data_IF_706188369781
#
_entry.id   IF_706188369781
#
_cell.length_a   1.000
_cell.length_b   1.000
_cell.length_c   1.000
_cell.angle_alpha   90.00
_cell.angle_beta   90.00
_cell.angle_gamma   90.00
#
_symmetry.space_group_name_H-M   'P 1'
#
loop_
_entity.id
_entity.type
_entity.pdbx_description
1 polymer ?
#
# COMPACT_ATOMS: atom_id res chain seq x y z
N UNK A 1 2.20 -6.60 -56.53
CA UNK A 1 0.78 -6.42 -55.41
C UNK A 1 1.99 -6.46 -54.06
N UNK A 2 2.41 -5.62 -53.32
CA UNK A 2 2.71 -5.99 -52.00
C UNK A 2 1.62 -5.84 -50.81
N UNK A 3 1.65 -7.14 -49.95
CA UNK A 3 0.80 -6.91 -48.88
C UNK A 3 1.36 -6.44 -47.62
N UNK A 4 0.74 -5.43 -47.27
CA UNK A 4 1.33 -4.39 -46.44
C UNK A 4 0.46 -5.19 -45.20
N UNK A 5 1.13 -5.75 -44.21
CA UNK A 5 0.53 -6.45 -42.61
C UNK A 5 0.62 -5.47 -42.04
N UNK A 6 -0.43 -4.69 -41.42
CA UNK A 6 -0.97 -3.82 -40.27
C UNK A 6 -0.35 -4.29 -39.24
N UNK A 7 0.33 -3.71 -38.77
CA UNK A 7 0.54 -4.50 -36.74
C UNK A 7 -0.24 -3.66 -36.38
N UNK A 8 -1.26 -4.02 -34.98
CA UNK A 8 -1.99 -3.30 -34.84
C UNK A 8 -0.81 -2.41 -33.69
N UNK A 9 -1.50 -0.96 -33.58
CA UNK A 9 -0.48 -0.10 -32.62
C UNK A 9 -0.60 -0.48 -31.12
N UNK A 10 0.35 -1.05 -30.39
CA UNK A 10 0.44 -1.39 -29.17
C UNK A 10 0.95 -0.14 -28.22
N UNK A 11 -0.57 1.11 -28.37
CA UNK A 11 -0.22 1.84 -27.45
C UNK A 11 -0.90 1.46 -26.03
N UNK A 12 0.61 1.10 -25.86
CA UNK A 12 0.76 1.02 -24.36
C UNK A 12 0.38 2.66 -23.21
N UNK A 13 -1.29 2.47 -22.74
CA UNK A 13 -1.83 4.12 -22.62
C UNK A 13 -1.31 3.82 -21.17
N UNK A 14 -0.11 4.60 -20.72
CA UNK A 14 0.19 4.86 -19.56
C UNK A 14 -1.00 5.69 -18.93
N UNK A 15 -1.32 4.88 -17.96
CA UNK A 15 -2.30 5.43 -17.14
C UNK A 15 -1.77 6.39 -16.17
N UNK A 16 -2.16 7.73 -16.47
CA UNK A 16 -2.24 8.95 -15.99
C UNK A 16 -2.18 8.78 -14.69
N UNK A 17 -0.96 8.90 -13.82
CA UNK A 17 -1.02 9.07 -12.06
C UNK A 17 -2.43 9.59 -11.52
N UNK A 18 -3.26 9.05 -11.18
CA UNK A 18 -4.16 9.97 -10.33
C UNK A 18 -4.15 11.13 -9.40
N UNK A 19 -4.55 12.30 -9.88
CA UNK A 19 -4.24 13.89 -9.73
C UNK A 19 -3.95 14.06 -8.19
N UNK A 20 -4.59 12.96 -6.98
CA UNK A 20 -3.20 13.35 -5.97
C UNK A 20 -2.44 12.95 -5.67
N UNK A 21 -1.79 12.20 -6.63
CA UNK A 21 -0.69 11.47 -6.22
C UNK A 21 0.28 12.55 -6.06
N UNK A 22 1.23 13.43 -5.90
CA UNK A 22 2.04 14.08 -5.50
C UNK A 22 3.34 14.24 -6.59
N UNK A 23 3.74 15.41 -7.48
CA UNK A 23 4.65 14.91 -8.08
C UNK A 23 6.40 14.22 -7.73
N UNK A 24 6.75 13.64 -8.39
CA UNK A 24 7.97 12.43 -7.79
C UNK A 24 8.92 13.27 -7.13
N UNK A 25 9.28 15.18 -7.69
CA UNK A 25 10.36 15.69 -6.44
C UNK A 25 9.78 15.46 -5.13
N UNK A 26 8.45 15.56 -5.00
CA UNK A 26 7.95 16.29 -3.46
C UNK A 26 7.81 14.63 -2.52
N UNK A 27 7.77 13.26 -3.38
CA UNK A 27 7.38 11.73 -2.90
C UNK A 27 9.23 11.54 -2.64
N UNK A 28 10.29 12.08 -3.28
CA UNK A 28 11.73 11.99 -2.48
C UNK A 28 12.28 13.40 -1.64
N UNK A 29 11.34 14.06 -1.22
CA UNK A 29 11.39 14.84 -0.28
C UNK A 29 10.87 14.35 0.67
N UNK A 30 9.54 13.77 0.91
CA UNK A 30 9.47 12.78 2.16
C UNK A 30 10.07 11.55 2.23
N UNK A 31 10.98 11.01 1.55
CA UNK A 31 11.46 10.06 1.78
C UNK A 31 12.97 10.55 2.11
N UNK A 32 13.18 11.61 2.11
CA UNK A 32 14.82 12.19 2.41
C UNK A 32 14.32 12.98 4.09
N UNK A 33 13.05 13.30 4.60
CA UNK A 33 12.92 13.64 5.92
C UNK A 33 12.17 12.09 6.56
N UNK A 34 11.99 11.44 5.64
CA UNK A 34 11.16 9.96 6.10
C UNK A 34 13.03 9.31 6.88
N UNK A 35 14.08 9.74 6.38
CA UNK A 35 15.93 9.02 6.58
C UNK A 35 15.52 7.93 5.26
N UNK A 36 15.10 8.04 4.74
CA UNK A 36 15.14 6.83 3.73
C UNK A 36 16.47 7.07 3.05
N UNK A 37 16.83 5.42 2.59
CA UNK A 37 18.17 4.98 2.21
C UNK A 37 18.21 4.29 1.03
N UNK A 38 18.90 3.83 0.75
CA UNK A 38 19.54 2.51 -0.09
C UNK A 38 19.45 1.39 0.73
N UNK A 39 20.33 1.50 1.77
CA UNK A 39 20.09 0.94 3.19
C UNK A 39 18.73 -0.27 3.06
N UNK A 40 17.83 0.90 3.25
CA UNK A 40 16.48 0.88 3.43
C UNK A 40 15.75 0.15 2.24
N UNK A 41 15.81 0.32 1.01
CA UNK A 41 15.73 -0.38 -0.43
C UNK A 41 16.30 -1.62 -0.39
N UNK A 42 17.13 -2.35 0.34
CA UNK A 42 17.90 -3.30 0.38
C UNK A 42 17.37 -4.54 1.08
N UNK A 43 17.16 -3.61 2.49
CA UNK A 43 16.01 -4.32 3.73
C UNK A 43 14.66 -4.70 2.92
N UNK A 44 14.17 -3.47 2.16
CA UNK A 44 12.76 -3.73 1.84
C UNK A 44 12.59 -5.37 1.08
N UNK A 45 13.48 -5.54 -0.35
CA UNK A 45 13.82 -6.42 -1.32
C UNK A 45 14.18 -7.64 0.12
N UNK A 46 14.97 -7.33 1.14
CA UNK A 46 14.81 -8.62 1.99
C UNK A 46 13.83 -9.32 2.76
N UNK A 47 12.90 -8.39 3.48
CA UNK A 47 11.61 -8.39 3.82
C UNK A 47 10.67 -9.04 2.60
N UNK A 48 10.74 -8.94 1.30
CA UNK A 48 10.11 -9.42 0.35
C UNK A 48 10.27 -10.71 0.46
N UNK A 49 11.95 -11.07 0.22
CA UNK A 49 12.12 -12.34 0.25
C UNK A 49 11.78 -13.00 1.60
N UNK A 50 11.61 -13.05 2.43
CA UNK A 50 11.24 -13.91 3.95
C UNK A 50 9.42 -13.59 3.85
N UNK A 51 9.16 -12.62 3.42
CA UNK A 51 7.29 -12.58 3.46
C UNK A 51 7.03 -13.33 1.96
N UNK A 52 7.38 -13.39 0.86
CA UNK A 52 6.91 -14.00 -0.23
C UNK A 52 5.43 -15.62 -0.42
N UNK A 53 6.59 -16.64 0.53
CA UNK A 53 5.78 -17.71 0.63
C UNK A 53 4.46 -17.25 1.81
N UNK A 54 4.52 -16.11 2.56
CA UNK A 54 3.90 -16.35 3.81
C UNK A 54 3.06 -14.75 4.13
N UNK A 55 2.64 -14.66 3.12
CA UNK A 55 1.56 -13.49 2.99
C UNK A 55 0.36 -13.51 3.21
N UNK A 56 -0.01 -14.58 3.56
CA UNK A 56 -1.41 -15.17 3.70
C UNK A 56 -1.27 -15.19 5.46
N UNK A 57 -0.58 -15.98 5.77
CA UNK A 57 -0.39 -15.87 7.18
C UNK A 57 0.43 -14.67 7.82
N UNK A 58 0.66 -13.92 6.99
CA UNK A 58 1.26 -12.44 7.16
C UNK A 58 -0.29 -11.54 8.00
N UNK A 59 -1.07 -11.66 6.82
CA UNK A 59 -2.27 -11.28 6.66
C UNK A 59 -3.36 -11.63 7.58
N UNK A 60 -3.10 -13.07 8.41
CA UNK A 60 -4.41 -13.60 8.84
C UNK A 60 -3.83 -13.49 10.35
N UNK A 61 -1.94 -13.04 10.32
CA UNK A 61 -1.76 -12.26 11.93
C UNK A 61 -2.35 -10.54 12.14
N UNK A 62 -2.44 -10.57 10.76
CA UNK A 62 -2.61 -8.80 11.09
C UNK A 62 -4.34 -8.73 11.74
N UNK A 63 -4.74 -9.16 10.75
CA UNK A 63 -6.14 -9.56 11.07
C UNK A 63 -6.89 -10.32 12.64
N UNK A 64 -6.15 -11.38 13.12
CA UNK A 64 -6.26 -11.77 13.83
C UNK A 64 -5.88 -10.90 15.37
N UNK A 65 -4.53 -10.18 15.33
CA UNK A 65 -4.40 -8.53 16.16
C UNK A 65 -5.46 -7.81 16.14
N UNK A 66 -5.88 -7.70 14.74
CA UNK A 66 -7.13 -6.72 14.80
C UNK A 66 -8.56 -6.80 15.62
N UNK A 67 -8.34 -8.12 15.65
CA UNK A 67 -9.87 -9.01 16.21
C UNK A 67 -9.93 -8.23 17.49
N UNK A 68 -8.71 -8.41 18.29
CA UNK A 68 -8.90 -8.05 20.15
C UNK A 68 -9.17 -6.52 20.21
N UNK A 69 -9.14 -5.51 19.11
CA UNK A 69 -9.64 -4.25 18.91
C UNK A 69 -10.87 -3.90 18.08
N UNK A 70 -12.36 -3.79 18.82
CA UNK A 70 -13.55 -4.03 18.13
C UNK A 70 -13.44 -2.83 17.15
N UNK A 71 -13.09 -1.71 17.31
CA UNK A 71 -12.94 -0.11 16.53
C UNK A 71 -12.61 -0.85 15.68
N UNK A 72 -11.16 -1.03 15.43
CA UNK A 72 -10.48 -1.35 14.33
C UNK A 72 -11.00 -2.37 13.75
N UNK A 73 -11.60 -3.59 14.17
CA UNK A 73 -11.90 -4.50 13.41
C UNK A 73 -13.24 -3.90 12.50
N UNK A 74 -13.84 -3.17 13.27
CA UNK A 74 -15.38 -2.73 12.44
C UNK A 74 -14.50 -1.86 11.14
N UNK A 75 -13.78 -0.89 11.51
CA UNK A 75 -13.08 0.00 10.05
C UNK A 75 -12.06 -1.33 8.92
N UNK A 76 -11.41 -2.15 9.08
CA UNK A 76 -11.07 -3.15 8.16
C UNK A 76 -11.92 -3.71 7.50
N UNK A 77 -13.72 -4.21 8.56
CA UNK A 77 -14.88 -4.65 7.83
C UNK A 77 -15.19 -3.91 7.01
N UNK A 78 -15.38 -2.68 7.29
CA UNK A 78 -15.71 -1.51 6.26
C UNK A 78 -14.98 -1.41 4.75
N UNK A 79 -13.74 -1.57 4.99
CA UNK A 79 -12.88 -1.63 3.90
C UNK A 79 -12.80 -2.79 3.00
N UNK A 80 -13.70 -3.92 4.23
CA UNK A 80 -13.54 -5.08 2.94
C UNK A 80 -14.78 -4.90 2.13
N UNK A 81 -15.94 -4.31 2.95
CA UNK A 81 -17.55 -3.79 2.39
C UNK A 81 -17.63 -3.03 1.69
N UNK A 82 -16.55 -2.19 1.53
CA UNK A 82 -16.44 -1.29 0.29
C UNK A 82 -16.36 -1.71 -0.44
N UNK A 83 -14.88 -2.59 -0.96
CA UNK A 83 -14.44 -3.06 -1.97
C UNK A 83 -15.30 -4.39 -2.28
N UNK A 84 -16.68 -4.97 -1.00
CA UNK A 84 -17.38 -5.52 -1.75
C UNK A 84 -18.02 -4.84 -2.85
N UNK A 85 -18.73 -3.51 -2.29
CA UNK A 85 -20.34 -2.57 -3.01
C UNK A 85 -19.32 -2.34 -4.60
N UNK A 86 -18.48 -2.69 -4.64
CA UNK A 86 -17.61 -2.54 -6.04
C UNK A 86 -17.80 -3.48 -7.07
N UNK A 87 -17.22 -4.70 -6.55
CA UNK A 87 -17.06 -6.49 -7.01
C UNK A 87 -18.01 -7.19 -5.98
N UNK A 88 -19.44 -7.89 -6.36
CA UNK A 88 -20.19 -8.16 -5.80
C UNK A 88 -19.55 -9.62 -5.22
N UNK A 89 -18.18 -9.89 -5.91
CA UNK A 89 -17.36 -11.60 -5.53
C UNK A 89 -16.30 -10.99 -4.93
N UNK A 90 -15.69 -9.97 -4.54
CA UNK A 90 -14.61 -9.63 -3.52
C UNK A 90 -14.75 -10.54 -2.46
N UNK A 91 -14.19 -11.84 -2.62
CA UNK A 91 -13.83 -13.04 -1.23
C UNK A 91 -12.51 -12.41 -0.72
N UNK A 92 -12.41 -13.56 -0.15
CA UNK A 92 -11.38 -13.36 0.83
C UNK A 92 -10.17 -13.43 -0.04
N UNK A 93 -9.72 -14.14 -1.37
CA UNK A 93 -8.81 -14.25 -2.15
C UNK A 93 -8.62 -13.25 -2.50
N UNK A 94 -9.01 -12.51 -3.15
CA UNK A 94 -9.35 -11.19 -3.93
C UNK A 94 -8.43 -10.15 -2.84
N UNK A 95 -9.06 -10.13 -1.39
CA UNK A 95 -7.88 -9.15 -0.77
C UNK A 95 -6.50 -9.95 -0.49
N UNK A 96 -6.30 -11.11 -0.14
CA UNK A 96 -5.20 -11.78 -0.11
C UNK A 96 -4.10 -11.34 -1.48
N UNK A 97 -4.95 -11.38 -2.88
CA UNK A 97 -3.93 -11.13 -3.81
C UNK A 97 -3.64 -9.41 -3.55
N UNK A 98 -4.62 -8.20 -3.35
CA UNK A 98 -4.47 -6.97 -3.12
C UNK A 98 -3.07 -6.89 -2.02
N UNK A 99 -3.56 -7.82 -0.97
CA UNK A 99 -2.15 -7.61 0.10
C UNK A 99 -0.94 -8.08 -0.16
N UNK A 100 -1.02 -9.08 -1.29
CA UNK A 100 -0.20 -9.64 -1.67
C UNK A 100 0.81 -8.72 -2.48
N UNK A 101 0.11 -8.07 -3.60
CA UNK A 101 0.25 -7.06 -4.63
C UNK A 101 0.78 -5.76 -4.25
N UNK A 102 -0.11 -5.25 -3.33
CA UNK A 102 0.73 -4.04 -2.78
C UNK A 102 2.31 -4.56 -1.26
N UNK A 103 2.36 -5.82 -0.47
CA UNK A 103 3.68 -6.02 -0.35
C UNK A 103 4.88 -6.22 -0.97
N UNK A 104 4.09 -7.00 -2.17
CA UNK A 104 5.38 -6.71 -3.32
C UNK A 104 5.96 -5.31 -4.05
N UNK A 105 4.75 -4.50 -3.87
CA UNK A 105 5.72 -3.42 -4.88
C UNK A 105 6.18 -2.51 -3.64
N UNK A 106 5.86 -2.80 -2.71
CA UNK A 106 6.12 -1.78 -1.45
C UNK A 106 7.77 -2.07 -1.44
N UNK A 107 7.94 -3.42 -1.42
CA UNK A 107 9.36 -3.88 -1.21
C UNK A 107 10.02 -3.31 -2.28
N UNK A 108 10.13 -4.04 -3.47
CA UNK A 108 10.51 -4.03 -4.61
C UNK A 108 10.52 -2.48 -5.19
N UNK A 109 9.52 -1.75 -5.55
CA UNK A 109 9.08 -0.62 -5.93
C UNK A 109 8.63 0.25 -5.13
N UNK A 110 9.38 0.66 -3.86
CA UNK A 110 9.07 2.05 -2.40
C UNK A 110 9.31 3.21 -3.06
N UNK A 111 9.50 3.27 -4.37
CA UNK A 111 10.13 4.99 -4.77
C UNK A 111 8.78 5.20 -5.63
N UNK A 112 8.75 4.58 -7.00
CA UNK A 112 7.30 4.66 -7.51
C UNK A 112 6.03 4.14 -7.67
N UNK A 113 5.96 3.71 -5.98
CA UNK A 113 4.64 3.42 -5.66
C UNK A 113 3.60 2.89 -6.22
N UNK A 114 3.65 1.77 -7.47
CA UNK A 114 2.58 1.91 -8.10
C UNK A 114 1.61 1.20 -7.38
N UNK A 115 1.66 0.67 -6.60
CA UNK A 115 0.08 0.21 -5.72
C UNK A 115 -0.90 1.36 -5.61
N UNK A 116 -0.54 2.56 -4.95
CA UNK A 116 -0.98 3.94 -4.89
C UNK A 116 -1.84 4.60 -5.95
N UNK A 117 -0.81 4.53 -6.92
CA UNK A 117 -1.18 4.99 -8.56
C UNK A 117 -2.03 4.25 -9.10
N UNK A 118 -2.56 3.08 -8.75
CA UNK A 118 -3.55 1.72 -9.03
C UNK A 118 -4.51 2.42 -8.08
N UNK A 119 -4.73 2.20 -6.94
CA UNK A 119 -5.98 3.05 -6.39
C UNK A 119 -6.78 3.75 -7.00
N UNK A 120 -8.23 3.41 -7.36
CA UNK A 120 -9.27 4.01 -8.10
C UNK A 120 -10.25 5.35 -7.00
N UNK A 121 -9.46 6.16 -6.83
CA UNK A 121 -9.53 7.25 -5.56
C UNK A 121 -9.12 8.32 -6.78
N UNK A 122 -10.43 8.98 -6.85
CA UNK A 122 -10.25 10.29 -7.50
C UNK A 122 -10.78 11.40 -6.50
N UNK A 123 -9.87 12.31 -6.28
CA UNK A 123 -10.35 13.77 -6.02
C UNK A 123 -11.29 14.65 -7.08
N UNK A 124 -12.88 14.23 -6.13
CA UNK A 124 -13.42 15.52 -7.32
C UNK A 124 -13.46 16.49 -6.90
N UNK A 125 -13.15 17.78 -7.39
CA UNK A 125 -13.34 18.86 -7.04
C UNK A 125 -14.61 19.58 -6.05
N UNK A 126 -15.42 18.99 -6.84
CA UNK A 126 -16.72 19.49 -5.84
C UNK A 126 -17.30 18.18 -5.46
N UNK A 127 -18.17 18.52 -4.22
CA UNK A 127 -19.16 17.31 -3.62
C UNK A 127 -20.56 16.24 -4.08
N UNK A 128 -20.56 17.19 -5.92
CA UNK A 128 -21.71 16.66 -6.73
C UNK A 128 -21.42 15.46 -7.89
N UNK A 129 -20.12 15.04 -7.54
CA UNK A 129 -19.82 13.88 -8.48
C UNK A 129 -19.97 12.33 -8.45
N UNK A 130 -20.53 12.02 -8.88
CA UNK A 130 -21.17 10.43 -8.31
C UNK A 130 -19.55 9.57 -8.16
N UNK A 131 -18.42 9.98 -8.05
CA UNK A 131 -17.53 8.93 -7.98
C UNK A 131 -17.59 8.45 -6.31
N UNK A 132 -17.94 7.72 -6.43
CA UNK A 132 -18.46 6.68 -4.82
C UNK A 132 -16.87 6.21 -4.68
N UNK A 133 -16.38 7.19 -3.69
CA UNK A 133 -15.02 6.78 -3.16
C UNK A 133 -15.04 5.23 -2.89
N UNK A 134 -14.12 4.38 -3.20
CA UNK A 134 -13.64 3.46 -2.32
C UNK A 134 -13.95 3.71 -0.39
N UNK A 135 -14.86 3.83 -0.10
CA UNK A 135 -14.94 4.36 1.58
C UNK A 135 -14.09 4.21 2.48
N UNK A 136 -13.10 5.45 2.04
CA UNK A 136 -12.27 5.25 3.01
C UNK A 136 -11.93 4.65 4.27
N UNK A 137 -11.57 4.39 4.95
CA UNK A 137 -11.46 4.31 6.74
C UNK A 137 -10.79 5.72 7.14
N UNK A 138 -11.30 6.02 8.53
CA UNK A 138 -11.12 7.40 8.92
C UNK A 138 -9.70 6.99 8.81
N UNK A 139 -9.08 8.51 8.85
CA UNK A 139 -7.59 8.17 8.87
C UNK A 139 -6.98 7.79 10.08
N UNK A 140 -7.34 8.07 11.35
CA UNK A 140 -6.79 7.82 12.45
C UNK A 140 -6.52 6.47 12.67
N UNK A 141 -7.44 5.25 11.81
CA UNK A 141 -7.01 4.01 12.18
C UNK A 141 -5.61 4.11 10.80
N UNK A 142 -5.76 4.42 9.62
CA UNK A 142 -4.92 4.59 8.87
C UNK A 142 -3.42 4.53 9.41
N UNK A 143 -3.92 5.52 10.38
CA UNK A 143 -2.45 6.25 11.05
C UNK A 143 -2.14 4.90 12.23
N UNK A 144 -2.84 4.60 12.61
CA UNK A 144 -2.89 3.94 13.88
C UNK A 144 -2.54 2.22 13.50
N UNK A 145 -2.62 1.98 12.19
CA UNK A 145 -1.95 0.75 11.36
C UNK A 145 -0.71 0.11 11.06
N UNK A 146 -0.32 1.72 10.76
CA UNK A 146 1.44 1.52 10.60
C UNK A 146 2.29 0.80 11.39
N UNK A 147 2.57 1.19 12.56
CA UNK A 147 2.84 0.01 13.36
C UNK A 147 2.98 -1.15 13.65
N UNK A 148 1.57 -1.51 13.69
CA UNK A 148 0.87 -2.51 13.89
C UNK A 148 1.03 -3.95 12.62
N UNK A 149 0.90 -3.09 11.51
CA UNK A 149 1.52 -3.58 10.15
C UNK A 149 3.37 -4.18 10.22
N UNK A 150 3.89 -3.43 11.04
CA UNK A 150 4.86 -3.72 11.12
C UNK A 150 5.44 -4.74 11.78
N UNK A 151 5.04 -4.79 13.15
CA UNK A 151 5.14 -5.61 14.37
C UNK A 151 4.66 -6.56 14.06
N UNK A 152 3.72 -7.08 13.58
CA UNK A 152 3.17 -8.38 13.08
C UNK A 152 4.03 -8.87 11.76
N UNK A 153 4.94 -8.62 11.22
CA UNK A 153 6.11 -8.98 10.75
C UNK A 153 7.46 -9.66 11.45
N UNK A 154 7.41 -8.92 12.76
CA UNK A 154 8.48 -9.48 13.26
C UNK A 154 8.67 -11.01 13.38
N UNK A 155 7.56 -11.70 13.63
CA UNK A 155 7.83 -13.17 14.15
C UNK A 155 8.32 -14.09 13.06
N UNK A 156 8.18 -13.18 11.48
CA UNK A 156 8.54 -13.95 10.32
C UNK A 156 9.99 -13.74 9.77
N UNK A 157 10.86 -12.65 10.38
CA UNK A 157 11.86 -12.45 10.73
C UNK A 157 12.84 -12.81 11.39
N UNK A 158 12.41 -12.92 12.48
CA UNK A 158 13.53 -14.43 13.84
C UNK A 158 12.54 -15.91 13.16
N UNK A 159 11.92 -16.02 12.66
CA UNK A 159 11.66 -17.35 11.98
C UNK A 159 12.44 -17.76 11.11
N UNK A 160 13.00 -16.73 10.36
CA UNK A 160 13.98 -16.64 9.09
C UNK A 160 15.64 -16.62 10.01
N UNK A 161 15.58 -16.65 10.80
CA UNK A 161 17.15 -16.61 11.97
C UNK A 161 17.97 -15.32 11.60
N UNK A 162 17.40 -14.50 11.59
CA UNK A 162 18.10 -12.87 11.90
C UNK A 162 18.36 -12.76 13.45
N UNK A 163 19.66 -11.90 13.19
CA UNK A 163 19.84 -11.45 14.92
C UNK A 163 19.19 -10.63 14.96
N UNK A 164 19.08 -9.97 15.91
CA UNK A 164 18.25 -8.67 15.94
C UNK A 164 18.67 -7.43 16.13
N UNK A 165 19.64 -6.71 15.45
CA UNK A 165 20.34 -5.70 14.67
C UNK A 165 19.67 -5.88 13.18
N UNK A 166 19.53 -6.89 12.07
CA UNK A 166 19.43 -7.51 11.42
C UNK A 166 17.30 -7.52 11.09
N UNK A 167 16.71 -7.88 12.64
CA UNK A 167 15.24 -7.94 12.22
C UNK A 167 15.11 -6.11 12.77
N UNK A 168 15.89 -5.68 13.07
CA UNK A 168 15.40 -3.93 13.65
C UNK A 168 15.77 -3.27 12.16
N UNK A 169 16.81 -3.41 10.90
CA UNK A 169 17.19 -2.86 10.50
C UNK A 169 15.81 -3.09 9.52
N UNK A 170 15.28 -4.59 8.94
CA UNK A 170 13.95 -5.31 8.23
C UNK A 170 12.64 -4.27 8.74
N UNK A 171 12.35 -3.81 10.17
CA UNK A 171 11.42 -3.25 10.41
C UNK A 171 11.69 -2.02 10.59
N UNK A 172 12.12 -0.99 10.53
CA UNK A 172 12.60 0.10 10.19
C UNK A 172 12.55 0.59 8.30
N UNK A 173 13.11 -0.19 7.82
CA UNK A 173 12.99 -0.27 6.18
C UNK A 173 11.21 -0.53 6.09
N UNK A 174 10.48 -1.27 6.32
CA UNK A 174 9.18 -1.86 6.71
C UNK A 174 8.58 -0.33 6.78
N UNK A 175 8.85 -0.15 8.44
CA UNK A 175 8.01 1.06 9.05
C UNK A 175 8.17 2.29 8.26
N UNK A 176 9.25 2.78 7.40
CA UNK A 176 9.56 3.74 6.85
C UNK A 176 8.70 4.22 5.29
N UNK A 177 8.53 2.72 4.53
CA UNK A 177 7.71 2.70 3.52
C UNK A 177 6.21 2.89 3.81
N UNK A 178 5.80 2.69 4.86
CA UNK A 178 4.55 2.00 5.79
C UNK A 178 4.00 3.54 5.81
N UNK A 179 4.85 4.17 7.08
CA UNK A 179 4.93 5.61 7.02
C UNK A 179 4.53 6.67 6.27
N UNK A 180 5.71 6.73 4.97
CA UNK A 180 5.77 7.46 3.83
C UNK A 180 4.12 7.07 3.01
N UNK A 181 3.65 5.86 2.84
CA UNK A 181 2.45 5.63 2.50
C UNK A 181 1.18 5.89 2.95
N UNK A 182 1.20 6.09 4.19
CA UNK A 182 0.18 6.76 5.24
C UNK A 182 0.09 8.15 5.22
N UNK A 183 1.63 8.89 5.09
CA UNK A 183 0.81 10.48 4.78
C UNK A 183 0.53 10.73 3.37
N UNK A 184 1.15 10.15 2.13
CA UNK A 184 0.96 10.38 1.08
C UNK A 184 -0.80 10.29 0.65
N UNK A 185 -1.45 9.10 1.24
CA UNK A 185 -2.99 8.81 1.99
C UNK A 185 -3.58 9.76 2.62
N UNK A 186 -2.88 10.67 3.68
CA UNK A 186 -3.23 12.00 4.24
C UNK A 186 -3.97 13.09 3.27
N UNK A 187 -3.51 12.76 2.05
CA UNK A 187 -3.87 14.33 1.14
C UNK A 187 -5.42 13.91 0.71
N UNK A 188 -6.25 12.86 0.87
CA UNK A 188 -7.32 12.10 0.39
C UNK A 188 -8.12 12.90 2.07
N UNK A 189 -7.20 13.18 2.88
CA UNK A 189 -8.57 13.38 4.28
C UNK A 189 -8.11 15.17 4.80
N UNK A 190 -6.91 15.70 4.27
CA UNK A 190 -6.81 16.58 4.73
C UNK A 190 -7.04 17.91 4.06
N UNK A 191 -7.56 19.06 4.39
CA UNK A 191 -7.94 20.46 3.39
C UNK A 191 -6.79 20.81 2.71
N UNK A 192 -7.15 21.25 1.69
CA UNK A 192 -6.55 22.20 0.82
C UNK A 192 -5.57 23.02 1.34
N UNK A 193 -4.42 22.86 0.93
CA UNK A 193 -3.01 23.51 0.95
C UNK A 193 -2.71 23.78 2.96
N UNK A 194 -3.11 22.05 3.33
CA UNK A 194 -2.87 21.78 4.91
C UNK A 194 -1.64 20.31 4.67
N UNK A 195 -2.02 20.12 3.58
CA UNK A 195 -1.18 18.22 3.35
C UNK A 195 0.47 18.66 3.32
#
# INVERSE_FOLDING_TARGET
MSDQVHAPDEQAVAVAAPSWIPHHDAIEQLWRVGLFSADDAHALRQVWRILKGQTDDYLDRLFGMAAAYPPLCAQLNRLRDGIRGREPSVDAATMRRWFRRWLFETCLFPQDLPWLRQLPIELAPEPSTSAIPLPLPEFRYVIALAFPLVLTARPFFVANGGDHQEIERLQQALLKAVLLQTALLGKLYVKDGLW
#
